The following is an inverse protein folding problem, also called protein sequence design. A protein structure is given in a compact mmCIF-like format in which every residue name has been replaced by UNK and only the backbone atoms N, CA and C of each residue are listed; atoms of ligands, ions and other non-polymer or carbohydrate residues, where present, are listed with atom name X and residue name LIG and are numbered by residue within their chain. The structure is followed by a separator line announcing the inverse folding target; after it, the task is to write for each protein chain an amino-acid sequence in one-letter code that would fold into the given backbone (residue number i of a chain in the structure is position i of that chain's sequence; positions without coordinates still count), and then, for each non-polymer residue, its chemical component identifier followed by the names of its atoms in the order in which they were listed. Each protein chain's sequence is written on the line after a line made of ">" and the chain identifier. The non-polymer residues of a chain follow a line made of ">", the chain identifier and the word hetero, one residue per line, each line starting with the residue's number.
data_IF_179214963597
#
_entry.id   IF_179214963597
#
_cell.length_a   1.000
_cell.length_b   1.000
_cell.length_c   1.000
_cell.angle_alpha   90.00
_cell.angle_beta   90.00
_cell.angle_gamma   90.00
#
_symmetry.space_group_name_H-M   'P 1'
#
loop_
_entity.id
_entity.type
_entity.pdbx_description
1 polymer ?
#
# COMPACT_ATOMS: atom_id res chain seq x y z
N UNK A 1 -5.18 31.77 -6.83
CA UNK A 1 -3.73 31.42 -7.20
C UNK A 1 -3.71 30.63 -8.32
N UNK A 2 -4.08 31.12 -9.53
CA UNK A 2 -3.45 30.97 -10.74
C UNK A 2 -1.93 30.27 -10.61
N UNK A 3 -1.92 29.11 -10.52
CA UNK A 3 -0.50 28.39 -10.44
C UNK A 3 -0.40 28.33 -11.95
N UNK A 4 0.41 28.75 -12.71
CA UNK A 4 1.21 28.27 -13.68
C UNK A 4 1.98 27.23 -13.88
N UNK A 5 1.45 25.49 -14.04
CA UNK A 5 2.13 24.37 -14.15
C UNK A 5 3.63 24.50 -14.89
N UNK A 6 4.94 24.64 -14.40
CA UNK A 6 5.81 24.30 -15.25
C UNK A 6 5.68 23.58 -16.28
N UNK A 7 6.01 23.87 -17.67
CA UNK A 7 6.01 22.90 -18.57
C UNK A 7 6.97 21.62 -19.05
N UNK A 8 5.98 20.96 -19.21
CA UNK A 8 5.77 19.06 -18.74
C UNK A 8 6.92 18.58 -19.54
N UNK A 9 8.57 18.44 -18.77
CA UNK A 9 9.74 18.25 -19.30
C UNK A 9 9.71 17.11 -20.58
N UNK A 10 8.33 15.75 -20.07
CA UNK A 10 8.48 14.69 -20.85
C UNK A 10 7.12 14.52 -21.41
N UNK A 11 6.72 13.79 -22.68
CA UNK A 11 5.36 13.54 -23.15
C UNK A 11 4.59 12.47 -21.96
N UNK A 12 3.40 12.53 -21.83
CA UNK A 12 2.48 11.92 -20.69
C UNK A 12 2.80 10.53 -20.59
N UNK A 13 2.81 9.96 -21.83
CA UNK A 13 3.21 8.15 -22.11
C UNK A 13 4.39 8.06 -21.47
N UNK A 14 4.92 8.82 -21.44
CA UNK A 14 6.55 8.11 -20.95
C UNK A 14 6.24 8.62 -19.31
N UNK A 15 5.69 9.18 -18.90
CA UNK A 15 5.34 9.42 -17.46
C UNK A 15 4.36 8.98 -16.51
N UNK A 16 3.01 8.35 -18.02
CA UNK A 16 2.43 6.85 -17.40
C UNK A 16 3.41 5.43 -17.52
N UNK A 17 4.02 5.37 -18.60
CA UNK A 17 4.77 4.05 -18.52
C UNK A 17 5.10 4.07 -17.22
N UNK A 18 6.66 4.79 -16.79
CA UNK A 18 7.25 5.15 -15.41
C UNK A 18 6.50 4.67 -14.44
N UNK A 19 5.64 5.34 -14.44
CA UNK A 19 4.41 5.50 -12.60
C UNK A 19 3.64 3.91 -12.75
N UNK A 20 3.02 3.63 -13.80
CA UNK A 20 2.04 2.41 -13.85
C UNK A 20 3.33 1.05 -13.69
N UNK A 21 4.19 1.14 -14.68
CA UNK A 21 5.20 -0.09 -13.50
C UNK A 21 5.87 -0.33 -12.63
N UNK A 22 5.74 1.02 -11.75
CA UNK A 22 6.12 1.05 -10.12
C UNK A 22 5.08 0.54 -9.82
N UNK A 23 3.69 0.92 -9.89
CA UNK A 23 2.62 0.32 -9.58
C UNK A 23 2.27 -0.88 -9.56
N UNK A 24 2.67 -1.30 -10.58
CA UNK A 24 2.54 -3.06 -11.27
C UNK A 24 3.57 -4.01 -10.36
N UNK A 25 4.94 -3.48 -10.00
CA UNK A 25 5.94 -4.16 -9.06
C UNK A 25 5.22 -4.09 -7.79
N UNK A 26 4.85 -3.29 -7.46
CA UNK A 26 3.98 -3.14 -6.18
C UNK A 26 3.15 -3.77 -5.63
N UNK A 27 2.09 -4.34 -6.97
CA UNK A 27 0.98 -5.05 -6.90
C UNK A 27 1.74 -6.09 -7.02
N UNK A 28 2.13 -6.67 -7.97
CA UNK A 28 2.76 -8.09 -7.81
C UNK A 28 3.58 -8.61 -6.57
N UNK A 29 4.68 -7.75 -6.61
CA UNK A 29 5.33 -8.01 -5.26
C UNK A 29 4.31 -8.19 -3.96
N UNK A 30 3.03 -7.58 -3.85
CA UNK A 30 2.21 -7.26 -2.53
C UNK A 30 1.33 -8.60 -3.26
N UNK A 31 1.73 -9.34 -3.78
CA UNK A 31 0.10 -10.13 -3.96
C UNK A 31 -0.05 -11.23 -3.14
N UNK A 32 -1.63 -11.50 -2.27
CA UNK A 32 -1.63 -12.03 -1.33
C UNK A 32 -1.74 -13.51 -1.45
N UNK A 33 -1.26 -14.62 -0.87
CA UNK A 33 -1.58 -15.58 -0.78
C UNK A 33 -3.07 -16.58 -1.07
N UNK A 34 -3.50 -17.29 -2.18
CA UNK A 34 -4.39 -17.83 -1.99
C UNK A 34 -5.33 -18.63 -0.65
N UNK A 35 -6.34 -18.50 -0.89
CA UNK A 35 -7.02 -19.70 -0.02
C UNK A 35 -6.57 -21.02 0.34
N UNK A 36 -6.26 -21.75 1.77
CA UNK A 36 -5.99 -22.72 1.72
C UNK A 36 -7.06 -23.91 1.18
N UNK A 37 -6.28 -24.76 0.02
CA UNK A 37 -6.48 -25.55 -1.14
C UNK A 37 -6.72 -25.36 -2.01
N UNK A 38 -6.56 -23.74 -2.54
CA UNK A 38 -6.80 -23.48 -3.56
C UNK A 38 -5.37 -23.88 -4.59
N UNK A 39 -4.87 -24.44 -5.59
CA UNK A 39 -3.94 -24.82 -6.46
C UNK A 39 -4.11 -24.49 -7.94
N UNK A 40 -5.55 -24.31 -8.28
CA UNK A 40 -5.61 -24.49 -9.84
C UNK A 40 -6.34 -23.47 -10.18
N UNK A 41 -6.49 -22.01 -9.40
CA UNK A 41 -7.34 -20.83 -9.87
C UNK A 41 -6.72 -20.35 -10.20
N UNK A 42 -6.83 -18.99 -10.68
CA UNK A 42 -5.66 -17.56 -11.77
C UNK A 42 -5.30 -17.16 -10.43
N UNK A 43 -5.89 -16.91 -9.29
CA UNK A 43 -5.47 -16.47 -8.12
C UNK A 43 -4.52 -17.30 -7.66
N UNK A 44 -3.93 -18.39 -7.37
CA UNK A 44 -3.01 -19.28 -7.35
C UNK A 44 -2.25 -19.16 -8.17
N UNK A 45 -2.22 -19.02 -9.31
CA UNK A 45 -0.84 -19.34 -10.80
C UNK A 45 -0.13 -17.54 -10.34
N UNK A 46 -0.83 -16.57 -10.36
CA UNK A 46 -0.24 -14.92 -9.92
C UNK A 46 0.11 -15.06 -9.01
N UNK A 47 -0.32 -15.86 -7.68
CA UNK A 47 0.66 -15.80 -5.93
C UNK A 47 1.99 -16.86 -6.78
N UNK A 48 1.74 -17.56 -7.15
CA UNK A 48 3.01 -18.56 -7.44
C UNK A 48 3.78 -17.92 -8.25
N UNK A 49 3.60 -17.32 -9.36
CA UNK A 49 4.69 -16.98 -10.59
C UNK A 49 4.91 -15.35 -10.27
N UNK A 50 4.56 -14.25 -8.91
CA UNK A 50 4.56 -12.80 -9.09
C UNK A 50 5.97 -12.48 -8.49
N UNK A 51 7.03 -13.41 -8.29
CA UNK A 51 8.38 -13.00 -8.26
C UNK A 51 8.83 -12.97 -9.21
N UNK A 52 8.19 -13.54 -10.56
CA UNK A 52 8.73 -13.39 -11.73
C UNK A 52 8.17 -12.34 -12.98
N UNK A 53 6.96 -12.04 -12.50
CA UNK A 53 6.29 -10.91 -12.64
C UNK A 53 7.05 -9.57 -12.43
N UNK A 54 7.68 -9.51 -10.81
CA UNK A 54 8.12 -8.22 -10.50
C UNK A 54 9.52 -8.72 -11.01
N UNK A 55 10.15 -9.09 -11.35
CA UNK A 55 11.60 -9.55 -11.80
C UNK A 55 11.41 -8.79 -13.17
N UNK A 56 10.44 -8.99 -14.20
CA UNK A 56 10.09 -8.95 -15.65
C UNK A 56 9.73 -7.28 -15.03
N UNK A 57 8.85 -6.70 -14.75
CA UNK A 57 8.87 -5.66 -14.25
C UNK A 57 9.62 -4.74 -13.79
N UNK A 58 10.44 -4.79 -12.95
CA UNK A 58 11.70 -4.46 -12.67
C UNK A 58 12.95 -4.06 -13.95
N UNK A 59 12.83 -4.95 -14.85
CA UNK A 59 13.66 -4.83 -16.23
C UNK A 59 12.73 -3.48 -17.22
N UNK A 60 11.54 -3.51 -17.32
CA UNK A 60 10.87 -2.31 -17.83
C UNK A 60 11.38 -0.79 -16.79
N UNK A 61 11.57 -1.06 -15.47
CA UNK A 61 11.83 0.44 -14.82
C UNK A 61 13.16 0.47 -15.09
N UNK A 62 14.11 -0.58 -15.41
CA UNK A 62 15.29 -0.32 -15.79
C UNK A 62 15.76 0.05 -16.88
N UNK A 63 14.49 -0.04 -17.98
CA UNK A 63 14.62 0.55 -19.44
C UNK A 63 13.89 2.16 -19.23
N UNK A 64 12.90 2.07 -18.20
CA UNK A 64 12.27 3.64 -17.96
C UNK A 64 13.54 4.70 -17.50
N UNK A 65 14.54 4.15 -16.47
CA UNK A 65 15.58 4.91 -16.21
C UNK A 65 16.34 5.09 -17.36
N UNK A 66 16.70 4.43 -18.57
CA UNK A 66 17.34 4.38 -19.22
C UNK A 66 17.17 5.31 -20.29
N UNK A 67 15.89 5.06 -20.50
CA UNK A 67 15.25 5.64 -21.51
C UNK A 67 14.48 7.04 -21.37
N UNK A 68 13.87 7.02 -20.29
CA UNK A 68 12.67 8.19 -19.53
C UNK A 68 13.42 9.09 -18.69
N UNK A 69 13.83 8.47 -17.90
CA UNK A 69 15.05 9.23 -16.79
C UNK A 69 16.20 9.65 -17.52
N UNK A 70 16.84 9.42 -18.26
CA UNK A 70 17.87 9.52 -18.96
C UNK A 70 19.35 9.68 -18.16
N UNK A 71 18.68 8.67 -17.41
CA UNK A 71 20.15 7.97 -16.08
C UNK A 71 21.09 7.26 -17.12
N UNK A 72 22.24 7.33 -16.65
CA UNK A 72 23.81 6.67 -17.50
C UNK A 72 23.34 4.63 -17.50
N UNK A 73 23.49 4.51 -18.51
CA UNK A 73 22.93 2.76 -18.63
C UNK A 73 24.19 2.05 -18.14
N UNK A 74 25.40 2.62 -17.37
CA UNK A 74 26.10 1.84 -16.50
C UNK A 74 25.94 1.88 -15.04
N UNK A 75 25.28 2.90 -14.48
CA UNK A 75 24.70 2.94 -13.32
C UNK A 75 23.12 2.34 -12.98
N UNK A 76 22.32 2.01 -13.87
CA UNK A 76 21.54 0.80 -13.83
C UNK A 76 21.16 0.19 -14.41
N UNK A 77 22.79 -0.28 -15.17
CA UNK A 77 23.17 -1.89 -15.36
C UNK A 77 23.33 -2.64 -13.78
N UNK A 78 24.78 -1.62 -13.41
CA UNK A 78 25.08 -1.72 -11.86
C UNK A 78 24.05 -2.51 -10.69
N UNK A 79 22.79 -1.13 -10.63
CA UNK A 79 21.91 -1.61 -10.02
C UNK A 79 20.98 -3.02 -10.10
N UNK A 80 20.76 -3.30 -11.60
CA UNK A 80 20.44 -4.32 -11.82
C UNK A 80 20.82 -5.51 -11.36
N UNK A 81 22.84 -5.64 -11.87
CA UNK A 81 23.10 -6.68 -11.28
C UNK A 81 23.48 -6.61 -9.46
N UNK A 82 23.46 -5.87 -8.97
CA UNK A 82 23.18 -6.09 -7.49
C UNK A 82 21.82 -6.24 -6.93
N UNK A 83 20.99 -6.07 -7.54
CA UNK A 83 19.62 -6.50 -7.48
C UNK A 83 19.42 -7.69 -7.04
N UNK A 84 20.14 -8.56 -9.05
CA UNK A 84 19.81 -9.79 -9.40
C UNK A 84 20.83 -10.69 -8.36
N UNK A 85 22.05 -10.13 -7.96
CA UNK A 85 23.06 -10.45 -7.80
C UNK A 85 22.62 -11.03 -5.67
N UNK A 86 22.04 -9.99 -5.20
CA UNK A 86 21.48 -10.48 -3.91
C UNK A 86 19.74 -11.31 -4.01
N UNK A 87 19.29 -11.52 -5.18
CA UNK A 87 18.31 -12.24 -4.81
C UNK A 87 18.83 -13.62 -5.02
N UNK A 88 20.13 -14.26 -5.79
CA UNK A 88 20.47 -15.34 -6.09
C UNK A 88 21.50 -15.59 -4.66
N UNK A 89 21.71 -14.64 -3.85
CA UNK A 89 22.84 -14.59 -2.78
C UNK A 89 21.75 -15.01 -1.36
N UNK A 90 20.24 -14.31 -1.47
CA UNK A 90 19.34 -14.71 -0.22
C UNK A 90 18.91 -15.80 -0.33
N UNK A 91 18.48 -16.61 -1.68
CA UNK A 91 18.08 -17.63 -1.81
C UNK A 91 18.94 -18.87 -1.72
N UNK A 92 20.64 -18.83 -1.83
CA UNK A 92 21.15 -19.92 -1.02
C UNK A 92 21.69 -19.93 0.47
N UNK A 93 21.32 -18.68 0.74
CA UNK A 93 22.08 -18.41 2.55
C UNK A 93 20.98 -18.01 3.51
N UNK A 94 19.45 -17.93 3.03
CA UNK A 94 18.33 -17.92 4.15
C UNK A 94 17.97 -18.52 4.04
N UNK A 95 17.84 -19.01 5.07
CA UNK A 95 16.94 -20.28 5.00
C UNK A 95 15.51 -19.96 5.25
N UNK A 96 14.80 -18.87 5.56
CA UNK A 96 13.62 -18.93 5.70
C UNK A 96 13.02 -18.17 4.48
N UNK A 97 12.15 -18.82 4.01
CA UNK A 97 11.95 -18.05 2.61
C UNK A 97 10.82 -17.01 2.69
N UNK A 98 10.64 -16.55 3.40
CA UNK A 98 9.84 -15.28 3.75
C UNK A 98 10.34 -14.60 3.64
N UNK A 99 11.71 -14.75 4.03
CA UNK A 99 12.96 -13.38 4.37
C UNK A 99 13.60 -13.10 2.87
N UNK A 100 13.97 -14.29 2.17
CA UNK A 100 14.26 -13.76 1.14
C UNK A 100 13.97 -13.00 -0.09
N UNK A 101 13.03 -12.70 -0.16
CA UNK A 101 12.45 -11.34 -0.95
C UNK A 101 12.87 -9.83 -0.80
N UNK A 102 13.32 -10.09 0.92
CA UNK A 102 13.27 -8.53 1.36
C UNK A 102 14.63 -8.33 1.29
N UNK A 103 15.87 -9.20 0.99
CA UNK A 103 17.06 -8.79 0.61
C UNK A 103 17.32 -7.41 -0.80
N UNK A 104 16.72 -8.70 -1.68
CA UNK A 104 16.97 -7.60 -2.89
C UNK A 104 16.28 -6.40 -3.12
N UNK A 105 15.34 -6.43 -2.22
CA UNK A 105 13.78 -5.21 -2.21
C UNK A 105 14.90 -4.13 -1.64
N UNK A 106 14.90 -4.19 -0.59
CA UNK A 106 16.37 -3.38 0.19
C UNK A 106 17.44 -3.08 -0.50
N UNK A 107 18.06 -3.98 -1.57
CA UNK A 107 19.22 -3.59 -2.46
C UNK A 107 18.73 -2.78 -3.61
N UNK A 108 17.70 -3.23 -4.14
CA UNK A 108 16.76 -2.45 -4.94
C UNK A 108 16.36 -0.93 -4.36
N UNK A 109 16.11 -0.43 -3.82
CA UNK A 109 15.81 0.38 -3.00
C UNK A 109 16.88 1.13 -2.89
N UNK A 110 18.11 0.59 -2.28
CA UNK A 110 19.61 1.26 -2.12
C UNK A 110 19.65 1.57 -3.27
N UNK A 111 20.04 0.75 -4.50
CA UNK A 111 20.68 0.87 -5.59
C UNK A 111 19.95 2.04 -6.29
N UNK A 112 18.52 2.27 -6.50
CA UNK A 112 17.60 2.93 -7.19
C UNK A 112 17.75 4.43 -6.51
N UNK A 113 18.32 4.69 -5.49
CA UNK A 113 18.05 5.60 -4.51
C UNK A 113 19.57 6.28 -4.51
N UNK A 114 20.59 5.22 -4.58
CA UNK A 114 21.71 5.82 -4.85
C UNK A 114 22.29 6.38 -6.25
N UNK A 115 21.39 5.53 -7.54
CA UNK A 115 21.43 6.13 -8.81
C UNK A 115 20.64 7.59 -9.04
N UNK A 116 19.66 7.53 -8.39
CA UNK A 116 19.21 8.57 -8.77
C UNK A 116 19.45 9.87 -7.90
N UNK A 117 20.33 9.84 -6.38
CA UNK A 117 20.93 10.64 -6.00
C UNK A 117 22.25 11.28 -6.22
N UNK A 118 23.18 10.53 -7.42
CA UNK A 118 24.40 10.81 -7.77
C UNK A 118 24.19 11.04 -8.94
N UNK A 119 22.97 11.05 -9.93
CA UNK A 119 22.18 11.28 -11.21
C UNK A 119 23.22 12.87 -11.45
N UNK A 120 23.67 13.42 -12.58
CA UNK A 120 24.16 14.70 -13.09
C UNK A 120 23.73 14.82 -14.17
N UNK A 121 22.85 14.16 -15.34
CA UNK A 121 22.44 14.69 -15.79
C UNK A 121 20.65 15.44 -15.64
N UNK A 122 19.63 14.54 -14.81
CA UNK A 122 18.72 15.24 -15.05
C UNK A 122 18.42 15.71 -12.81
N UNK A 123 18.34 17.01 -12.31
CA UNK A 123 18.54 17.40 -10.97
C UNK A 123 16.90 16.45 -10.68
N UNK A 124 15.69 17.17 -11.17
CA UNK A 124 14.56 16.17 -10.85
C UNK A 124 15.16 14.68 -10.47
N UNK A 125 15.49 13.98 -11.15
CA UNK A 125 15.90 12.51 -10.16
C UNK A 125 16.57 12.50 -8.66
N UNK A 126 16.94 13.47 -8.35
CA UNK A 126 17.62 13.67 -7.50
C UNK A 126 16.46 14.44 -6.27
N UNK A 127 16.08 15.07 -7.22
CA UNK A 127 14.70 15.99 -5.68
C UNK A 127 13.56 14.45 -5.89
N UNK A 128 13.48 14.25 -6.36
CA UNK A 128 12.37 13.18 -6.44
C UNK A 128 12.68 11.94 -4.96
N UNK A 129 14.25 11.89 -4.99
CA UNK A 129 14.74 10.54 -4.19
C UNK A 129 14.39 11.62 -2.66
N UNK A 130 15.05 12.52 -2.58
CA UNK A 130 14.62 13.84 -1.70
C UNK A 130 13.68 13.87 -0.80
N UNK A 131 12.70 14.10 -1.51
CA UNK A 131 11.34 14.27 -1.52
C UNK A 131 10.69 13.01 -0.67
N UNK A 132 11.19 11.61 -1.63
CA UNK A 132 10.46 10.55 -1.03
C UNK A 132 11.40 10.44 0.42
N UNK A 133 12.61 10.73 0.81
CA UNK A 133 13.11 10.48 2.12
C UNK A 133 12.58 11.58 2.65
N UNK A 134 12.30 12.44 2.75
CA UNK A 134 11.60 13.97 3.07
C UNK A 134 10.41 13.68 3.84
N UNK A 135 9.22 12.68 2.98
CA UNK A 135 8.16 11.92 3.55
C UNK A 135 8.38 10.78 4.41
N UNK A 136 9.40 10.04 3.94
CA UNK A 136 9.51 8.79 4.61
C UNK A 136 9.77 9.28 6.24
N UNK A 137 10.69 10.38 6.22
CA UNK A 137 11.00 11.14 8.03
C UNK A 137 9.41 11.58 8.56
N UNK A 138 8.62 12.37 7.91
CA UNK A 138 7.59 12.35 8.22
C UNK A 138 6.66 11.69 8.99
N UNK A 139 6.44 10.53 7.96
CA UNK A 139 5.57 9.54 7.92
C UNK A 139 6.15 8.35 8.90
N UNK A 140 6.86 7.50 8.78
CA UNK A 140 7.60 6.38 9.32
C UNK A 140 7.52 6.53 10.99
N UNK A 141 7.67 7.48 11.37
CA UNK A 141 7.42 7.93 13.05
C UNK A 141 6.07 8.08 13.80
N UNK A 142 5.43 8.87 12.92
CA UNK A 142 3.79 8.80 13.11
C UNK A 142 3.44 7.34 12.52
N UNK A 143 3.49 6.31 11.47
CA UNK A 143 3.16 5.17 11.49
C UNK A 143 3.62 4.17 12.83
N UNK A 144 4.85 4.43 13.37
CA UNK A 144 5.64 3.85 14.61
C UNK A 144 4.46 3.85 15.95
N UNK A 145 4.46 5.30 16.49
CA UNK A 145 3.41 5.58 16.83
C UNK A 145 2.10 5.21 16.75
N UNK A 146 1.48 4.89 15.55
CA UNK A 146 -0.09 4.58 15.42
C UNK A 146 0.30 3.11 15.43
N UNK A 147 1.16 2.69 15.38
CA UNK A 147 0.87 1.06 14.98
C UNK A 147 1.06 0.54 16.54
N UNK A 148 2.03 0.61 17.43
CA UNK A 148 2.33 0.70 18.72
C UNK A 148 0.61 1.32 19.58
N UNK A 149 0.72 2.05 19.55
CA UNK A 149 -0.93 2.73 19.84
C UNK A 149 -2.08 1.68 19.80
N UNK A 150 -2.08 1.19 18.15
CA UNK A 150 -3.49 0.47 17.84
C UNK A 150 -3.17 -1.21 18.55
N UNK A 151 -1.38 -1.79 18.08
CA UNK A 151 -1.41 -2.75 18.97
C UNK A 151 -1.52 -3.00 20.62
N UNK A 152 -1.67 -1.72 21.43
CA UNK A 152 -1.45 -1.71 22.65
C UNK A 152 -3.53 -1.72 22.60
N UNK A 153 -3.92 -0.66 21.73
CA UNK A 153 -5.40 -0.53 22.46
C UNK A 153 -6.36 -1.84 21.84
N UNK A 154 -5.90 -2.47 20.64
CA UNK A 154 -6.61 -3.53 19.97
C UNK A 154 -5.85 -4.88 20.59
N UNK A 155 -4.89 -4.83 21.03
CA UNK A 155 -3.72 -6.22 21.21
C UNK A 155 -3.21 -6.38 19.47
N UNK A 156 -3.08 -7.75 19.82
CA UNK A 156 -2.32 -8.38 18.73
C UNK A 156 -2.47 -10.03 18.65
N UNK A 157 -2.34 -10.71 17.33
CA UNK A 157 -2.49 -12.06 17.61
C UNK A 157 -1.73 -12.55 16.71
N UNK A 158 -0.60 -12.90 16.93
CA UNK A 158 0.85 -13.65 16.08
C UNK A 158 0.95 -14.90 17.02
N UNK A 159 1.39 -15.92 15.75
CA UNK A 159 1.74 -17.27 15.80
C UNK A 159 0.89 -18.17 17.19
N UNK A 160 -0.06 -17.88 17.22
CA UNK A 160 -1.43 -18.53 18.17
C UNK A 160 -1.28 -17.70 19.36
N UNK A 161 -0.51 -16.76 20.07
CA UNK A 161 -0.81 -16.21 21.02
C UNK A 161 -1.19 -14.77 20.90
N UNK A 162 -2.53 -15.05 21.85
CA UNK A 162 -3.58 -13.18 21.70
C UNK A 162 -2.89 -12.81 23.07
N UNK A 163 -2.36 -11.41 22.52
CA UNK A 163 -2.21 -10.45 23.72
C UNK A 163 -3.13 -9.62 23.75
N UNK A 164 -4.08 -9.75 24.72
CA UNK A 164 -5.15 -8.60 24.50
C UNK A 164 -4.80 -7.85 24.85
N UNK A 165 -5.53 -6.17 24.13
CA UNK A 165 -5.55 -4.77 24.06
C UNK A 165 -6.40 -4.28 25.12
N UNK A 166 -6.08 -2.91 25.43
CA UNK A 166 -6.73 -2.15 26.41
C UNK A 166 -8.09 -2.49 26.31
N UNK A 167 -8.73 -2.13 25.15
CA UNK A 167 -9.90 -1.64 24.47
C UNK A 167 -10.97 -3.19 24.81
N UNK A 168 -11.71 -3.23 25.24
CA UNK A 168 -12.37 -4.20 25.34
C UNK A 168 -13.23 -5.08 24.07
N UNK A 169 -13.32 -6.35 23.90
CA UNK A 169 -13.62 -6.59 22.29
C UNK A 169 -15.43 -6.79 22.79
N UNK A 170 -15.86 -6.57 23.67
CA UNK A 170 -17.97 -6.46 23.62
C UNK A 170 -17.92 -4.98 22.79
N UNK A 171 -16.94 -3.95 23.27
CA UNK A 171 -17.29 -2.76 22.36
C UNK A 171 -17.14 -3.09 20.71
N UNK A 172 -15.73 -4.05 20.65
CA UNK A 172 -15.85 -3.98 19.01
C UNK A 172 -16.72 -4.92 18.23
N UNK A 173 -17.17 -5.71 19.34
CA UNK A 173 -18.32 -6.47 18.62
C UNK A 173 -19.76 -5.82 18.73
N UNK A 174 -19.79 -4.78 19.60
CA UNK A 174 -21.15 -3.65 19.67
C UNK A 174 -20.93 -3.08 18.15
N UNK A 175 -20.07 -2.99 18.09
CA UNK A 175 -19.68 -1.64 17.38
C UNK A 175 -20.03 -1.90 15.25
N UNK A 176 -18.86 -2.69 15.69
CA UNK A 176 -18.49 -3.63 14.08
C UNK A 176 -18.50 -5.04 13.81
N UNK A 177 -19.45 -5.83 15.07
CA UNK A 177 -19.68 -7.33 15.19
C UNK A 177 -20.54 -7.44 13.84
N UNK A 178 -20.64 -9.09 13.68
CA UNK A 178 -21.73 -9.70 12.57
C UNK A 178 -22.08 -8.76 11.55
N UNK A 179 -22.94 -8.72 10.82
CA UNK A 179 -23.09 -8.54 9.14
C UNK A 179 -24.69 -7.19 9.24
N UNK A 180 -24.46 -6.51 10.08
CA UNK A 180 -26.02 -5.38 10.05
C UNK A 180 -25.74 -3.90 9.70
N UNK A 181 -26.72 -3.22 8.90
CA UNK A 181 -26.34 -2.36 8.12
C UNK A 181 -25.62 -1.07 8.77
N UNK A 182 -26.35 -1.24 10.00
CA UNK A 182 -24.94 -0.26 11.03
C UNK A 182 -23.58 -0.57 11.32
N UNK A 183 -23.38 -1.90 11.42
CA UNK A 183 -21.80 -2.15 11.82
C UNK A 183 -21.44 -2.12 10.05
N UNK A 184 -21.66 -1.88 9.04
CA UNK A 184 -20.91 -1.53 8.22
C UNK A 184 -20.97 -0.28 7.80
N UNK A 185 -21.68 0.64 8.35
CA UNK A 185 -22.02 2.13 8.28
C UNK A 185 -21.29 2.55 9.39
N UNK A 186 -20.86 2.27 10.16
CA UNK A 186 -20.18 2.30 10.93
C UNK A 186 -18.63 2.37 10.64
N UNK A 187 -18.76 0.94 10.31
CA UNK A 187 -16.74 0.97 10.09
C UNK A 187 -16.36 1.86 8.58
N UNK A 188 -17.40 1.75 7.38
CA UNK A 188 -17.16 2.75 6.44
C UNK A 188 -16.97 3.97 6.61
N UNK A 189 -18.29 4.85 7.96
CA UNK A 189 -18.11 6.36 8.46
C UNK A 189 -17.00 6.68 8.94
N UNK A 190 -16.07 5.60 10.35
CA UNK A 190 -15.38 5.52 10.71
C UNK A 190 -14.29 5.46 9.73
N UNK A 191 -13.85 4.84 8.92
CA UNK A 191 -12.87 4.51 7.93
C UNK A 191 -12.79 5.92 6.99
N UNK A 192 -13.38 6.21 7.09
CA UNK A 192 -13.91 7.46 5.98
C UNK A 192 -12.89 8.87 6.29
N UNK A 193 -12.62 8.43 8.18
CA UNK A 193 -11.38 9.70 8.45
C UNK A 193 -10.33 9.53 8.85
N UNK A 194 -10.48 7.80 9.22
CA UNK A 194 -8.85 7.09 9.19
C UNK A 194 -7.76 7.54 7.83
N UNK A 195 -6.98 8.75 8.32
CA UNK A 195 -6.00 8.03 7.57
C UNK A 195 -4.46 6.84 7.74
N UNK A 196 -4.84 6.04 7.29
CA UNK A 196 -3.96 4.94 7.33
C UNK A 196 -3.13 4.73 6.02
N UNK A 197 -1.84 4.25 6.76
CA UNK A 197 -1.07 3.92 5.16
C UNK A 197 -1.78 2.10 4.67
N UNK A 198 -1.87 1.55 3.75
CA UNK A 198 -3.10 0.80 3.44
C UNK A 198 -2.08 -0.64 3.98
N UNK A 199 -0.44 -0.49 4.41
CA UNK A 199 0.22 -1.60 4.94
C UNK A 199 -0.14 -1.63 6.47
N UNK A 200 -0.66 -0.29 7.49
CA UNK A 200 -1.17 -0.50 8.44
C UNK A 200 -2.31 -0.99 8.47
N UNK A 201 -3.31 -1.10 7.65
CA UNK A 201 -4.79 -1.28 7.68
C UNK A 201 -4.76 -2.89 7.66
N UNK A 202 -4.24 -3.62 7.14
CA UNK A 202 -4.36 -4.94 6.77
C UNK A 202 -3.72 -5.46 8.43
N UNK A 203 -2.71 -5.32 9.62
CA UNK A 203 -2.88 -5.79 11.00
C UNK A 203 -3.68 -5.13 11.54
N UNK A 204 -4.16 -3.58 11.72
CA UNK A 204 -5.45 -3.22 12.36
C UNK A 204 -6.57 -3.92 12.10
N UNK A 205 -6.84 -4.67 10.75
CA UNK A 205 -8.11 -5.10 10.62
C UNK A 205 -7.95 -6.83 11.14
N UNK A 206 -6.59 -7.31 11.09
CA UNK A 206 -6.54 -8.66 11.67
C UNK A 206 -6.63 -8.44 12.80
N UNK A 207 -6.73 -7.27 13.72
CA UNK A 207 -6.67 -7.40 15.04
C UNK A 207 -7.83 -6.85 15.51
N UNK A 208 -8.74 -6.55 14.65
CA UNK A 208 -10.41 -6.26 14.93
C UNK A 208 -11.32 -7.41 14.27
N UNK A 209 -10.65 -7.94 13.59
CA UNK A 209 -10.94 -9.37 13.40
C UNK A 209 -10.86 -10.18 14.25
N UNK A 210 -9.81 -10.27 14.89
CA UNK A 210 -9.85 -11.41 16.23
C UNK A 210 -10.37 -10.82 17.30
N UNK A 211 -10.74 -9.41 17.50
CA UNK A 211 -11.52 -8.86 18.54
C UNK A 211 -13.34 -9.22 18.19
N UNK A 212 -13.42 -9.72 17.14
CA UNK A 212 -15.29 -10.52 16.78
C UNK A 212 -15.25 -9.01 15.66
N UNK A 213 -15.11 -8.55 15.31
CA UNK A 213 -15.30 -7.46 13.88
C UNK A 213 -16.17 -8.37 13.10
N UNK A 214 -17.18 -7.95 12.47
CA UNK A 214 -17.65 -8.74 11.04
C UNK A 214 -16.96 -8.74 10.01
N UNK A 215 -16.75 -9.76 8.88
CA UNK A 215 -16.02 -9.48 7.08
C UNK A 215 -16.87 -8.63 7.05
N UNK A 216 -17.95 -8.55 6.95
CA UNK A 216 -18.66 -7.35 6.14
C UNK A 216 -18.21 -6.20 6.33
N UNK A 217 -18.33 -5.60 8.14
CA UNK A 217 -17.43 -4.42 8.05
C UNK A 217 -16.27 -4.19 7.68
N UNK A 218 -15.51 -5.15 7.86
CA UNK A 218 -14.41 -5.02 7.28
C UNK A 218 -13.87 -4.78 6.23
N UNK A 219 -14.53 -5.23 5.24
CA UNK A 219 -14.29 -4.92 4.04
C UNK A 219 -15.17 -3.45 3.97
N UNK A 220 -16.19 -3.01 4.36
CA UNK A 220 -16.32 -1.96 4.48
C UNK A 220 -15.53 -1.02 4.88
N UNK A 221 -15.14 -1.19 6.13
CA UNK A 221 -13.89 -0.10 6.25
C UNK A 221 -12.57 -0.55 5.16
N UNK A 222 -12.20 -1.19 4.69
CA UNK A 222 -10.87 -1.56 3.66
C UNK A 222 -10.84 -0.55 2.44
N UNK A 223 -12.74 -0.55 2.47
CA UNK A 223 -12.98 0.65 0.94
C UNK A 223 -13.05 2.01 1.26
N UNK A 224 -13.57 2.55 2.42
CA UNK A 224 -14.10 3.53 2.71
C UNK A 224 -12.22 4.38 3.28
N UNK A 225 -11.72 3.43 3.74
CA UNK A 225 -10.01 4.04 4.24
C UNK A 225 -8.76 4.41 2.81
N UNK A 226 -8.89 3.63 2.21
CA UNK A 226 -8.04 4.16 0.81
C UNK A 226 -8.68 5.62 0.03
N UNK A 227 -10.26 6.07 0.07
CA UNK A 227 -10.97 6.62 -0.99
C UNK A 227 -10.98 7.96 -0.25
N UNK A 228 -11.05 7.92 1.13
CA UNK A 228 -10.77 8.89 2.04
C UNK A 228 -10.49 9.19 3.20
N UNK A 229 -10.16 10.65 3.54
CA UNK A 229 -9.19 10.78 4.61
C UNK A 229 -9.65 12.44 5.12
N UNK A 230 -9.73 12.75 6.09
CA UNK A 230 -9.28 14.03 6.44
C UNK A 230 -8.60 14.98 5.66
N UNK A 231 -7.67 14.67 5.46
CA UNK A 231 -6.55 15.70 4.81
C UNK A 231 -7.21 15.66 2.86
N UNK A 232 -7.54 14.59 2.60
CA UNK A 232 -8.02 14.46 1.02
C UNK A 232 -9.34 15.30 1.17
N UNK A 233 -10.59 15.47 2.29
CA UNK A 233 -11.60 15.98 1.99
C UNK A 233 -11.55 17.31 2.32
N UNK A 234 -10.09 18.28 3.01
CA UNK A 234 -10.05 19.32 3.07
C UNK A 234 -9.34 20.03 1.35
N UNK A 235 -8.68 18.74 0.68
CA UNK A 235 -7.90 19.13 -0.58
C UNK A 235 -9.13 19.30 -1.29
N UNK A 236 -9.80 18.32 -0.98
CA UNK A 236 -10.94 17.91 -2.56
C UNK A 236 -11.79 19.45 -2.45
N UNK A 237 -12.34 20.02 -1.28
CA UNK A 237 -13.15 21.05 -0.61
C UNK A 237 -12.42 22.06 -1.18
N UNK A 238 -11.27 22.63 -1.23
CA UNK A 238 -10.85 23.55 -1.83
C UNK A 238 -10.50 23.29 -3.62
N UNK A 239 -10.40 22.18 -3.92
CA UNK A 239 -10.80 22.24 -5.16
C UNK A 239 -12.22 22.38 -6.36
N UNK A 240 -12.71 20.86 -5.76
CA UNK A 240 -14.40 20.83 -5.64
C UNK A 240 -15.37 22.20 -5.37
N UNK A 241 -15.06 22.54 -4.29
CA UNK A 241 -15.99 22.62 -3.42
C UNK A 241 -16.86 22.29 -2.10
N UNK A 242 -17.47 23.19 -0.93
CA UNK A 242 -18.25 21.81 -0.36
C UNK A 242 -19.23 20.85 -0.32
N UNK A 243 -20.17 21.62 -1.79
CA UNK A 243 -21.24 20.59 -1.93
C UNK A 243 -20.77 19.48 -2.60
N UNK A 244 -20.24 19.72 -3.17
CA UNK A 244 -19.54 18.29 -4.35
C UNK A 244 -18.95 17.69 -3.66
N UNK A 245 -17.87 17.96 -2.75
CA UNK A 245 -17.40 17.21 -1.48
C UNK A 245 -18.10 16.19 -0.84
N UNK A 246 -19.03 16.79 -0.24
CA UNK A 246 -20.09 16.64 0.51
C UNK A 246 -20.76 15.01 -0.37
N UNK A 247 -21.40 15.56 -1.19
CA UNK A 247 -21.59 14.40 -2.70
C UNK A 247 -20.86 13.27 -2.45
N UNK A 248 -19.53 13.66 -2.89
CA UNK A 248 -18.74 12.30 -2.99
C UNK A 248 -18.44 11.55 -1.68
N UNK A 249 -17.96 12.22 -0.12
CA UNK A 249 -17.81 11.33 1.02
C UNK A 249 -18.96 10.38 0.78
N UNK A 250 -20.37 11.00 0.88
CA UNK A 250 -21.51 10.12 1.30
C UNK A 250 -21.47 9.28 0.16
N UNK A 251 -21.21 9.15 -1.18
CA UNK A 251 -21.24 7.88 -2.20
C UNK A 251 -20.05 7.66 -1.53
N UNK A 252 -18.86 7.28 -1.41
CA UNK A 252 -17.98 6.41 -0.55
C UNK A 252 -18.87 5.43 0.25
N UNK A 253 -19.23 6.62 1.60
CA UNK A 253 -19.44 6.06 2.49
C UNK A 253 -21.18 4.95 2.24
N UNK A 254 -21.16 5.25 1.26
CA UNK A 254 -22.74 4.53 1.26
C UNK A 254 -22.57 3.17 -0.06
N UNK A 255 -21.54 3.31 -0.68
CA UNK A 255 -20.65 2.04 -1.83
C UNK A 255 -19.97 1.16 -0.74
N UNK A 256 -19.23 1.88 0.09
CA UNK A 256 -18.34 0.61 1.07
C UNK A 256 -19.53 0.06 1.84
N UNK A 257 -20.16 0.97 2.77
CA UNK A 257 -21.41 0.01 3.35
C UNK A 257 -22.51 -0.54 2.51
N UNK A 258 -22.80 -0.53 1.54
CA UNK A 258 -23.48 -1.83 0.57
C UNK A 258 -22.82 -2.50 0.11
N UNK A 259 -21.52 -2.23 -0.20
CA UNK A 259 -20.67 -3.56 -0.98
C UNK A 259 -20.52 -4.46 0.63
N UNK A 260 -19.55 -3.90 1.69
CA UNK A 260 -19.67 -4.46 3.03
C UNK A 260 -20.58 -5.69 3.37
N UNK A 261 -22.08 -5.26 3.31
CA UNK A 261 -23.35 -5.82 3.63
C UNK A 261 -23.19 -6.44 2.64
N UNK A 262 -23.27 -6.50 1.03
CA UNK A 262 -23.68 -7.54 0.34
C UNK A 262 -22.22 -8.83 0.48
N UNK A 263 -21.06 -8.55 1.00
CA UNK A 263 -20.13 -9.46 1.00
C UNK A 263 -20.31 -10.21 2.44
N UNK A 264 -20.51 -9.87 2.94
CA UNK A 264 -20.37 -10.26 4.70
C UNK A 264 -22.27 -11.33 4.69
N UNK A 265 -22.72 -11.21 3.83
CA UNK A 265 -24.10 -11.76 3.50
C UNK A 265 -23.46 -13.33 2.70
N UNK A 266 -22.83 -13.03 2.09
CA UNK A 266 -21.71 -14.22 1.51
C UNK A 266 -20.83 -14.88 2.10
N UNK A 267 -20.27 -14.31 3.15
CA UNK A 267 -18.92 -14.90 3.93
C UNK A 267 -18.93 -14.72 5.15
#
# INVERSE_FOLDING_TARGET
>A
MNFEAPPAKRPISQTMFHFFTLVLILVAANWGAPASGDTSSVWFHLYTYKWYITGFMGLMLAWSMIKILKIKWQWVLLAVVATALSAVLASKFISNPKMVPLVPMVVGIAALSIVTLFDKNDEENKEWTLSAWGFAKQIMPLLAIGVVTAGFLLGSTHDNVAIPGVVPNEWIEWAVGGNSLFSNFFASFTGAFMYFATLTEVPIIQGLLSSGMGKGPALALLLAGPSLSLPNMLVIRGVMGTKKTIVYVLLVVIMATFTGLVYGSFF
#
